data_IF_592021963891
#
_entry.id   IF_592021963891
#
_cell.length_a   1.000
_cell.length_b   1.000
_cell.length_c   1.000
_cell.angle_alpha   90.00
_cell.angle_beta   90.00
_cell.angle_gamma   90.00
#
_symmetry.space_group_name_H-M   'P 1'
#
loop_
_entity.id
_entity.type
_entity.pdbx_description
1 polymer ?
#
# COMPACT_ATOMS: atom_id res chain seq x y z
N UNK A 1 47.12 -34.64 -12.00
CA UNK A 1 46.00 -33.98 -11.32
C UNK A 1 44.50 -34.81 -11.36
N UNK A 2 43.77 -35.30 -10.41
CA UNK A 2 42.62 -36.09 -10.50
C UNK A 2 41.91 -35.27 -10.52
N UNK A 3 41.09 -35.91 -11.77
CA UNK A 3 39.95 -35.33 -12.86
C UNK A 3 38.87 -34.72 -11.77
N UNK A 4 38.46 -35.85 -11.18
CA UNK A 4 37.34 -35.86 -9.63
C UNK A 4 37.89 -34.09 -8.96
N UNK A 5 38.57 -34.15 -8.47
CA UNK A 5 39.12 -32.97 -7.45
C UNK A 5 38.86 -31.86 -8.64
N UNK A 6 39.22 -31.52 -9.63
CA UNK A 6 38.69 -30.54 -10.65
C UNK A 6 37.54 -29.99 -10.68
N UNK A 7 36.34 -31.45 -10.88
CA UNK A 7 34.93 -31.33 -10.96
C UNK A 7 34.36 -30.72 -9.68
N UNK A 8 35.36 -31.10 -8.69
CA UNK A 8 34.34 -30.93 -7.40
C UNK A 8 34.43 -29.44 -7.23
N UNK A 9 35.60 -28.95 -7.56
CA UNK A 9 36.34 -27.45 -7.05
C UNK A 9 35.14 -26.65 -8.04
N UNK A 10 35.10 -26.69 -8.96
CA UNK A 10 33.84 -26.34 -10.10
C UNK A 10 32.26 -26.12 -9.54
N UNK A 11 31.87 -27.43 -9.14
CA UNK A 11 30.54 -27.64 -8.55
C UNK A 11 30.49 -26.46 -7.19
N UNK A 12 32.02 -26.68 -6.44
CA UNK A 12 31.59 -25.55 -5.16
C UNK A 12 31.65 -24.40 -5.13
N UNK A 13 32.49 -23.69 -6.33
CA UNK A 13 32.25 -22.49 -6.74
C UNK A 13 31.59 -22.18 -7.54
N UNK A 14 30.25 -23.08 -8.74
CA UNK A 14 29.29 -22.78 -9.28
C UNK A 14 27.74 -22.91 -7.67
N UNK A 15 27.80 -23.54 -6.87
CA UNK A 15 26.84 -23.49 -6.17
C UNK A 15 27.25 -22.14 -5.27
N UNK A 16 28.30 -21.81 -4.50
CA UNK A 16 28.20 -20.49 -4.36
C UNK A 16 27.89 -19.26 -5.06
N UNK A 17 28.99 -19.20 -5.93
CA UNK A 17 28.26 -17.80 -7.43
C UNK A 17 26.49 -18.23 -7.22
N UNK A 18 25.59 -19.24 -7.53
CA UNK A 18 24.33 -19.11 -7.81
C UNK A 18 24.05 -18.56 -6.44
N UNK A 19 24.69 -19.18 -4.96
CA UNK A 19 23.84 -17.85 -4.14
C UNK A 19 24.88 -17.22 -3.64
N UNK A 20 25.21 -16.70 -4.48
CA UNK A 20 25.84 -15.10 -3.94
C UNK A 20 24.36 -14.44 -4.95
N UNK A 21 23.99 -15.27 -6.32
CA UNK A 21 23.25 -14.45 -7.22
C UNK A 21 22.00 -14.26 -6.18
N UNK A 22 21.60 -15.18 -5.74
CA UNK A 22 19.96 -15.37 -4.79
C UNK A 22 19.58 -14.42 -3.22
N UNK A 23 20.78 -13.37 -2.98
CA UNK A 23 20.67 -12.59 -2.22
C UNK A 23 19.89 -11.47 -2.37
N UNK A 24 18.75 -11.02 -2.82
CA UNK A 24 18.14 -9.69 -2.79
C UNK A 24 17.01 -9.80 -2.10
N UNK A 25 17.65 -9.75 -0.54
CA UNK A 25 16.35 -9.68 0.08
C UNK A 25 15.75 -8.16 0.39
N UNK A 26 14.99 -7.61 -0.38
CA UNK A 26 14.29 -6.40 -0.70
C UNK A 26 13.88 -6.00 0.52
N UNK A 27 14.56 -4.76 0.92
CA UNK A 27 13.83 -3.41 1.92
C UNK A 27 12.38 -3.66 1.90
N UNK A 28 11.93 -3.92 3.28
CA UNK A 28 10.25 -4.11 3.42
C UNK A 28 9.73 -2.92 4.17
N UNK A 29 9.13 -1.99 3.99
CA UNK A 29 8.78 -0.81 4.45
C UNK A 29 7.20 -1.19 4.86
N UNK A 30 6.79 -0.52 6.25
CA UNK A 30 5.93 -0.90 7.11
C UNK A 30 5.39 0.64 7.47
N UNK A 31 3.90 1.02 7.13
CA UNK A 31 3.70 2.27 7.39
C UNK A 31 2.17 1.88 8.27
N UNK A 32 1.94 2.61 9.55
CA UNK A 32 0.73 2.37 10.47
C UNK A 32 0.51 4.33 10.65
N UNK A 33 -0.92 4.05 11.37
CA UNK A 33 -1.72 5.07 12.32
C UNK A 33 -2.01 4.84 12.76
N UNK A 34 -2.30 5.35 14.44
CA UNK A 34 -3.07 5.31 15.49
C UNK A 34 -4.12 6.09 15.33
N UNK A 35 -4.17 7.66 16.14
CA UNK A 35 -5.56 8.17 15.72
C UNK A 35 -4.93 9.57 15.24
N UNK A 36 -4.74 8.90 13.63
CA UNK A 36 -4.63 9.97 12.68
C UNK A 36 -4.41 9.32 11.40
N UNK A 37 -4.99 9.90 10.07
CA UNK A 37 -5.08 9.66 8.93
C UNK A 37 -4.04 10.00 8.05
N UNK A 38 -3.32 8.92 7.30
CA UNK A 38 -2.08 9.31 6.51
C UNK A 38 -2.16 8.61 4.76
N UNK A 39 -1.34 10.04 4.23
CA UNK A 39 -1.41 9.63 2.66
C UNK A 39 -0.14 9.11 2.34
N UNK A 40 -0.04 7.72 1.73
CA UNK A 40 1.14 7.01 1.51
C UNK A 40 1.48 7.29 0.03
N UNK A 41 2.09 7.40 -0.20
CA UNK A 41 2.91 7.31 -2.33
C UNK A 41 3.36 4.97 -2.12
N UNK A 42 3.17 4.82 -2.85
CA UNK A 42 3.80 3.68 -3.42
C UNK A 42 4.81 3.91 -4.41
N UNK A 43 5.59 2.38 -4.84
CA UNK A 43 6.55 3.09 -5.57
C UNK A 43 6.27 2.80 -6.98
N UNK A 44 5.06 2.65 -6.95
CA UNK A 44 4.47 2.38 -8.73
C UNK A 44 3.78 3.86 -8.92
N UNK A 45 3.50 4.57 -8.03
CA UNK A 45 2.98 5.82 -8.06
C UNK A 45 1.31 6.06 -7.29
N UNK A 46 0.98 4.46 -7.12
CA UNK A 46 -0.30 4.86 -6.56
C UNK A 46 -0.16 5.43 -5.10
N UNK A 47 -1.54 5.40 -4.99
CA UNK A 47 -1.65 5.95 -3.68
C UNK A 47 -2.56 5.04 -2.57
N UNK A 48 -1.86 5.28 -1.25
CA UNK A 48 -2.76 4.38 0.00
C UNK A 48 -3.26 5.33 0.75
N UNK A 49 -4.36 5.38 0.99
CA UNK A 49 -5.28 6.75 2.06
C UNK A 49 -5.16 5.63 3.19
N UNK A 50 -4.34 5.64 4.38
CA UNK A 50 -4.95 5.09 5.43
C UNK A 50 -6.07 5.52 6.22
N UNK A 51 -6.87 5.05 6.78
CA UNK A 51 -7.62 5.60 8.00
C UNK A 51 -6.75 5.54 9.10
N UNK A 52 -7.47 5.87 10.80
CA UNK A 52 -6.54 5.49 12.14
C UNK A 52 -6.66 4.03 12.03
N UNK A 53 -5.89 3.68 13.13
CA UNK A 53 -5.79 2.10 13.62
C UNK A 53 -5.31 1.02 12.13
N UNK A 54 -4.57 1.39 11.09
CA UNK A 54 -4.59 0.85 9.99
C UNK A 54 -3.43 1.07 9.74
N UNK A 55 -2.76 -0.74 8.70
CA UNK A 55 -1.61 -0.80 8.63
C UNK A 55 -1.29 -1.34 7.15
N UNK A 56 -0.29 -1.02 6.19
CA UNK A 56 0.31 -1.65 5.55
C UNK A 56 1.69 -1.87 5.26
N UNK A 57 2.16 -3.14 4.92
CA UNK A 57 3.57 -3.42 4.59
C UNK A 57 4.20 -3.91 3.38
N UNK A 58 5.09 -2.99 2.48
CA UNK A 58 5.55 -4.00 1.40
C UNK A 58 6.74 -3.63 1.24
N UNK A 59 7.02 -4.14 -0.23
CA UNK A 59 8.31 -4.22 -0.69
C UNK A 59 8.99 -2.47 -1.39
N UNK A 60 10.11 -2.34 -0.91
CA UNK A 60 10.96 -1.04 -1.40
C UNK A 60 10.58 -0.78 -2.68
N UNK A 61 11.14 -1.47 -3.66
CA UNK A 61 10.90 -1.91 -4.73
C UNK A 61 10.07 -2.00 -5.64
N UNK A 62 8.90 -2.48 -4.97
CA UNK A 62 7.85 -3.07 -5.30
C UNK A 62 8.01 -4.38 -6.99
N UNK A 63 9.08 -5.38 -6.64
CA UNK A 63 9.23 -5.97 -7.25
C UNK A 63 8.08 -7.57 -7.57
N UNK A 64 7.57 -7.21 -6.65
CA UNK A 64 6.02 -7.61 -6.68
C UNK A 64 5.07 -6.40 -5.96
N UNK A 65 3.97 -5.82 -7.04
CA UNK A 65 3.37 -4.93 -6.55
C UNK A 65 2.43 -5.58 -5.33
N UNK A 66 2.80 -5.78 -3.98
CA UNK A 66 1.83 -6.48 -3.31
C UNK A 66 1.76 -6.05 -2.08
N UNK A 67 0.92 -6.10 -1.09
CA UNK A 67 0.62 -5.14 0.46
C UNK A 67 0.29 -6.04 0.95
N UNK A 68 1.00 -5.96 2.35
CA UNK A 68 -0.17 -6.76 3.59
C UNK A 68 -1.00 -5.52 4.23
N UNK A 69 -2.05 -5.94 4.35
CA UNK A 69 -3.07 -4.79 5.25
C UNK A 69 -3.50 -5.49 6.46
N UNK A 70 -3.33 -4.44 7.42
CA UNK A 70 -4.77 -4.43 8.25
C UNK A 70 -6.01 -3.24 8.46
N UNK A 71 -6.68 -3.23 9.14
CA UNK A 71 -7.62 -2.01 9.62
C UNK A 71 -8.49 -1.81 8.00
N UNK A 72 -8.41 0.07 7.68
CA UNK A 72 -9.16 0.64 6.58
C UNK A 72 -8.49 1.43 5.95
N UNK A 73 -8.57 0.96 4.36
CA UNK A 73 -7.30 1.81 3.45
C UNK A 73 -8.33 2.17 1.90
N UNK A 74 -8.21 3.22 1.56
CA UNK A 74 -8.47 3.25 0.43
C UNK A 74 -7.54 3.80 -0.86
N UNK A 75 -7.42 3.14 -1.63
CA UNK A 75 -6.54 2.82 -2.84
C UNK A 75 -6.93 3.46 -4.07
N UNK A 76 -6.12 3.92 -4.53
CA UNK A 76 -5.88 5.19 -6.20
C UNK A 76 -5.06 3.75 -6.79
N UNK A 77 -5.28 2.96 -7.25
CA UNK A 77 -4.08 2.50 -8.10
C UNK A 77 -4.29 2.28 -9.53
N UNK A 78 -2.93 2.43 -9.89
CA UNK A 78 -2.43 3.15 -11.27
C UNK A 78 -2.35 2.07 -11.84
N UNK A 79 -3.01 2.13 -13.01
CA UNK A 79 -3.16 1.14 -14.24
C UNK A 79 -1.91 0.87 -14.78
N UNK A 80 -1.69 -0.53 -14.46
CA UNK A 80 -0.10 -1.21 -15.22
C UNK A 80 0.15 -2.32 -15.69
N UNK A 81 0.38 -3.30 -16.25
CA UNK A 81 0.50 -4.59 -16.91
C UNK A 81 0.71 -5.79 -15.96
N UNK A 82 1.17 -5.60 -14.57
CA UNK A 82 1.52 -6.45 -13.90
C UNK A 82 0.38 -6.09 -12.31
N UNK A 83 -0.34 -7.12 -11.70
CA UNK A 83 -1.28 -7.20 -11.09
C UNK A 83 -1.17 -6.48 -9.80
N UNK A 84 -1.84 -5.40 -8.84
CA UNK A 84 -1.32 -4.92 -7.67
C UNK A 84 -2.52 -6.05 -6.78
N UNK A 85 -1.48 -6.68 -5.89
CA UNK A 85 -2.15 -7.56 -5.29
C UNK A 85 -2.31 -6.79 -3.35
N UNK A 86 -3.70 -6.80 -2.75
CA UNK A 86 -3.88 -6.62 -1.30
C UNK A 86 -3.73 -8.26 -0.56
N UNK A 87 -2.88 -8.15 0.34
CA UNK A 87 -2.95 -9.82 0.96
C UNK A 87 -3.36 -9.15 2.46
N UNK A 88 -4.80 -9.82 3.00
CA UNK A 88 -5.28 -9.72 4.11
C UNK A 88 -5.38 -11.01 4.99
N UNK A 89 -5.84 -11.00 6.22
CA UNK A 89 -5.86 -12.61 6.60
C UNK A 89 -6.92 -12.92 6.02
N UNK A 90 -7.80 -12.84 5.13
CA UNK A 90 -9.16 -13.58 5.02
C UNK A 90 -9.43 -13.85 3.54
N UNK A 91 -8.18 -13.11 2.66
CA UNK A 91 -7.77 -13.23 1.10
C UNK A 91 -6.87 -12.27 0.65
N UNK A 92 -7.37 -12.37 -0.62
CA UNK A 92 -5.96 -11.20 -1.41
C UNK A 92 -6.87 -10.97 -2.31
N UNK A 93 -7.09 -9.20 -2.71
CA UNK A 93 -7.08 -8.82 -3.77
C UNK A 93 -6.25 -8.16 -4.70
N UNK A 94 -7.05 -8.71 -5.68
CA UNK A 94 -6.14 -8.78 -7.14
C UNK A 94 -6.89 -7.44 -8.16
N UNK A 95 -6.70 -6.41 -8.73
CA UNK A 95 -6.59 -5.40 -9.18
C UNK A 95 -5.53 -5.19 -10.56
N UNK A 96 -6.08 -4.11 -11.62
CA UNK A 96 -4.62 -3.94 -12.47
C UNK A 96 -4.67 -2.60 -12.63
N UNK A 97 -5.76 -1.85 -12.29
CA UNK A 97 -5.94 -0.25 -11.81
C UNK A 97 -7.54 0.11 -11.20
N UNK A 98 -7.30 0.56 -10.35
CA UNK A 98 -8.96 0.83 -9.45
C UNK A 98 -9.08 1.25 -8.57
N UNK A 99 -9.63 2.34 -8.29
CA UNK A 99 -10.26 3.22 -7.02
C UNK A 99 -11.00 2.09 -6.15
N UNK A 100 -10.67 1.87 -5.00
CA UNK A 100 -11.82 1.13 -4.00
C UNK A 100 -11.20 1.06 -2.56
N UNK A 101 -12.09 0.85 -1.70
CA UNK A 101 -11.53 0.58 -0.38
C UNK A 101 -11.35 -0.53 0.33
N UNK A 102 -10.75 -0.92 1.33
CA UNK A 102 -10.65 -2.16 1.73
C UNK A 102 -10.81 -2.35 3.17
N UNK A 103 -11.79 -3.13 3.86
CA UNK A 103 -11.80 -2.75 5.29
C UNK A 103 -11.44 -4.48 5.58
N UNK A 104 -10.34 -4.47 6.28
CA UNK A 104 -9.42 -5.96 7.25
C UNK A 104 -9.68 -5.94 8.57
N UNK A 105 -10.53 -6.45 9.26
CA UNK A 105 -10.72 -6.43 10.84
C UNK A 105 -10.80 -7.60 10.92
N UNK A 106 -10.46 -8.34 12.55
CA UNK A 106 -10.29 -9.29 12.64
C UNK A 106 -11.89 -10.15 12.31
N UNK A 107 -12.83 -9.97 11.85
CA UNK A 107 -14.04 -10.66 12.06
C UNK A 107 -14.37 -10.78 10.70
N UNK A 108 -13.82 -9.32 9.70
CA UNK A 108 -14.57 -9.32 8.46
C UNK A 108 -13.71 -8.96 7.59
N UNK A 109 -13.75 -9.16 5.91
CA UNK A 109 -13.45 -8.56 4.88
C UNK A 109 -14.14 -7.64 4.50
N UNK A 110 -14.66 -6.18 4.10
CA UNK A 110 -15.13 -5.77 3.30
C UNK A 110 -14.20 -4.78 1.89
N UNK A 111 -14.81 -4.88 0.91
CA UNK A 111 -13.93 -4.42 -0.44
C UNK A 111 -14.98 -3.58 -0.92
N UNK A 112 -15.28 -2.45 -1.33
CA UNK A 112 -16.03 -1.57 -2.34
C UNK A 112 -14.84 -1.05 -3.28
N UNK A 113 -15.58 -1.24 -4.44
CA UNK A 113 -15.65 -0.92 -5.57
C UNK A 113 -15.90 0.92 -6.30
N UNK A 114 -15.01 2.00 -6.14
CA UNK A 114 -15.42 2.88 -6.58
C UNK A 114 -15.02 3.19 -8.34
N UNK A 115 -14.20 2.79 -8.64
CA UNK A 115 -13.90 2.76 -10.08
C UNK A 115 -12.71 1.66 -10.72
N UNK A 116 -12.91 0.73 -11.54
CA UNK A 116 -12.52 -0.44 -12.39
C UNK A 116 -13.22 -1.43 -11.60
N UNK A 117 -12.58 -3.15 -11.74
CA UNK A 117 -12.77 -4.27 -11.23
C UNK A 117 -12.09 -4.43 -10.35
N UNK A 118 -12.12 -5.34 -8.62
CA UNK A 118 -11.61 -6.34 -8.23
C UNK A 118 -11.91 -7.70 -8.40
N UNK A 119 -10.67 -8.25 -8.36
CA UNK A 119 -11.05 -9.37 -7.92
C UNK A 119 -10.24 -10.06 -6.60
N UNK A 120 -11.55 -10.55 -5.87
CA UNK A 120 -11.34 -11.20 -4.33
C UNK A 120 -11.36 -12.50 -4.33
N UNK A 121 -10.15 -12.65 -3.71
CA UNK A 121 -9.64 -14.65 -3.70
C UNK A 121 -9.63 -15.05 -2.54
N UNK A 122 -11.02 -15.67 -1.59
CA UNK A 122 -10.58 -16.38 -0.80
C UNK A 122 -10.11 -17.90 -0.40
N UNK A 123 -9.74 -18.26 0.65
CA UNK A 123 -9.14 -19.95 0.95
C UNK A 123 -9.93 -20.68 -0.29
N UNK A 124 -11.55 -20.41 -0.37
CA UNK A 124 -12.45 -21.27 -1.02
C UNK A 124 -12.98 -20.92 -2.12
N UNK A 125 -12.97 -19.73 -2.44
CA UNK A 125 -14.01 -18.85 -3.44
C UNK A 125 -13.07 -17.52 -4.00
N UNK A 126 -13.31 -17.66 -5.54
CA UNK A 126 -13.07 -16.44 -6.34
C UNK A 126 -14.19 -15.17 -6.60
N UNK A 127 -14.62 -14.15 -6.65
CA UNK A 127 -15.35 -13.33 -7.26
C UNK A 127 -14.91 -12.03 -7.87
N UNK A 128 -15.29 -11.57 -8.93
CA UNK A 128 -15.13 -10.32 -9.33
C UNK A 128 -16.19 -9.41 -8.78
N UNK A 129 -16.02 -8.09 -8.32
CA UNK A 129 -16.46 -7.20 -8.12
C UNK A 129 -16.07 -5.67 -8.62
N UNK A 130 -17.26 -5.29 -9.10
CA UNK A 130 -17.38 -4.37 -10.45
C UNK A 130 -17.45 -3.11 -9.48
N UNK A 131 -17.45 -2.06 -10.23
CA UNK A 131 -17.82 -0.27 -9.36
C UNK A 131 -19.21 -0.39 -9.18
N UNK A 132 -19.31 0.59 -7.57
CA UNK A 132 -20.52 0.56 -7.17
C UNK A 132 -20.76 -0.42 -6.61
N UNK A 133 -20.07 -1.70 -6.58
CA UNK A 133 -20.32 -3.25 -5.24
C UNK A 133 -19.16 -2.93 -4.69
N UNK A 134 -20.03 -4.31 -3.57
CA UNK A 134 -19.32 -4.38 -2.46
C UNK A 134 -19.34 -6.00 -2.19
N UNK A 135 -17.68 -6.30 -2.10
CA UNK A 135 -17.93 -7.67 -1.18
C UNK A 135 -18.06 -7.68 0.33
N UNK A 136 -18.22 -8.42 0.68
CA UNK A 136 -18.24 -9.03 2.03
C UNK A 136 -17.99 -10.87 2.17
N UNK A 137 -17.03 -10.59 3.39
CA UNK A 137 -16.61 -12.40 4.40
C UNK A 137 -16.24 -11.72 5.36
N UNK A 138 -17.21 -12.66 6.11
CA UNK A 138 -16.74 -12.75 7.25
C UNK A 138 -17.05 -13.86 7.90
N UNK A 139 -16.23 -14.61 9.03
CA UNK A 139 -15.98 -15.73 9.78
C UNK A 139 -16.63 -16.71 9.70
N UNK A 140 -18.03 -16.23 9.90
CA UNK A 140 -19.43 -16.73 10.53
C UNK A 140 -20.06 -17.35 9.32
N UNK A 141 -19.73 -16.94 8.30
CA UNK A 141 -20.93 -17.33 7.05
C UNK A 141 -19.51 -17.76 5.75
N UNK A 142 -19.57 -18.92 5.69
CA UNK A 142 -19.02 -19.89 4.44
C UNK A 142 -19.45 -19.01 3.10
N UNK A 143 -18.63 -17.83 2.63
CA UNK A 143 -19.01 -17.52 1.39
C UNK A 143 -17.98 -15.69 0.76
N UNK A 144 -18.26 -15.50 -0.17
CA UNK A 144 -18.10 -14.27 -0.61
C UNK A 144 -19.84 -13.36 -1.03
N UNK A 145 -20.47 -12.47 -0.20
CA UNK A 145 -21.46 -11.89 -0.49
C UNK A 145 -21.19 -10.55 -1.24
N UNK A 146 -22.18 -10.64 -2.35
CA UNK A 146 -21.51 -9.30 -2.90
C UNK A 146 -23.38 -8.63 -2.93
N UNK A 147 -23.21 -7.08 -2.79
CA UNK A 147 -24.01 -6.00 -2.51
C UNK A 147 -23.98 -4.78 -3.16
N UNK A 148 -24.74 -3.93 -3.07
CA UNK A 148 -24.63 -2.01 -3.62
C UNK A 148 -23.22 -1.68 -2.46
N UNK A 149 -22.16 -1.05 -2.96
CA UNK A 149 -21.73 -0.46 -2.01
C UNK A 149 -22.55 0.68 -1.38
N UNK A 150 -21.56 1.28 -0.51
CA UNK A 150 -22.14 2.12 0.75
C UNK A 150 -21.63 3.32 0.99
N UNK A 151 -19.74 2.95 -0.09
CA UNK A 151 -19.01 4.21 0.40
C UNK A 151 -18.61 4.89 1.58
N UNK A 152 -19.34 4.58 2.59
CA UNK A 152 -19.14 5.30 3.98
C UNK A 152 -17.25 5.52 4.18
N UNK A 153 -16.48 5.10 3.41
CA UNK A 153 -15.35 5.67 3.54
C UNK A 153 -14.90 7.23 3.02
N UNK A 154 -15.91 7.81 2.28
CA UNK A 154 -15.83 8.94 2.13
C UNK A 154 -16.35 9.97 3.56
N UNK A 155 -16.52 9.25 4.25
CA UNK A 155 -16.50 10.23 5.49
C UNK A 155 -15.23 11.03 6.23
N UNK A 156 -14.84 9.67 6.34
CA UNK A 156 -13.00 9.88 6.61
C UNK A 156 -11.79 10.19 5.80
N UNK A 157 -12.41 9.62 4.83
CA UNK A 157 -11.32 10.88 3.44
C UNK A 157 -11.49 12.19 3.37
N UNK A 158 -12.57 12.49 3.38
CA UNK A 158 -13.09 14.31 3.42
C UNK A 158 -12.57 14.67 4.88
N UNK A 159 -12.47 14.10 5.86
CA UNK A 159 -11.70 14.39 7.16
C UNK A 159 -9.82 14.78 6.61
N UNK A 160 -9.18 13.34 6.52
CA UNK A 160 -7.88 13.67 5.46
C UNK A 160 -7.98 15.14 4.77
N UNK A 161 -9.16 15.25 4.05
CA UNK A 161 -8.54 16.09 3.07
C UNK A 161 -8.65 17.74 4.22
N UNK A 162 -9.57 17.55 4.75
CA UNK A 162 -9.40 19.05 5.58
C UNK A 162 -8.10 19.25 6.91
N UNK A 163 -7.98 17.70 7.01
CA UNK A 163 -6.49 17.79 7.89
C UNK A 163 -5.03 18.64 7.05
N UNK A 164 -5.18 17.69 5.75
CA UNK A 164 -4.23 18.05 5.09
C UNK A 164 -4.37 19.62 4.73
N UNK A 165 -5.37 19.85 4.34
CA UNK A 165 -5.59 21.66 4.15
C UNK A 165 -4.93 22.37 4.79
N UNK A 166 -5.07 22.09 6.09
CA UNK A 166 -4.87 22.66 7.32
C UNK A 166 -3.25 22.50 7.62
N UNK A 167 -2.82 21.69 7.26
CA UNK A 167 -1.26 21.97 7.29
C UNK A 167 -0.85 22.05 6.37
N UNK A 168 -1.23 22.46 4.99
CA UNK A 168 -0.71 22.96 4.25
C UNK A 168 -0.52 24.15 4.28
N UNK A 169 -1.68 25.22 4.87
CA UNK A 169 -2.06 26.08 5.26
C UNK A 169 -0.93 27.14 6.25
N UNK A 170 -0.53 26.11 7.11
CA UNK A 170 0.32 26.22 8.19
C UNK A 170 1.89 26.29 7.55
N UNK A 171 1.77 25.39 6.98
CA UNK A 171 3.44 25.19 6.14
C UNK A 171 3.33 25.98 5.45
N UNK A 172 2.81 26.91 4.59
CA UNK A 172 2.62 28.05 3.53
C UNK A 172 2.84 29.30 4.42
N UNK A 173 1.81 29.46 5.53
CA UNK A 173 2.71 30.78 6.49
C UNK A 173 3.71 30.53 7.56
N UNK A 174 4.29 29.43 7.96
CA UNK A 174 5.61 29.61 8.24
C UNK A 174 6.79 29.84 7.49
N UNK A 175 6.77 29.38 6.22
CA UNK A 175 7.41 29.58 5.02
C UNK A 175 7.98 30.84 4.33
N UNK A 176 6.84 31.67 4.81
CA UNK A 176 6.53 32.71 4.27
C UNK A 176 7.52 33.74 5.55
N UNK A 177 7.10 33.55 6.56
CA UNK A 177 7.84 34.16 7.99
C UNK A 177 9.52 33.65 8.08
N UNK A 178 9.42 32.76 7.51
CA UNK A 178 11.29 32.08 7.67
C UNK A 178 11.91 32.97 6.61
N UNK A 179 10.98 32.89 5.54
CA UNK A 179 11.89 33.89 4.07
C UNK A 179 11.68 35.56 4.74
N UNK A 180 10.77 35.68 5.77
CA UNK A 180 11.06 37.29 6.01
C UNK A 180 12.06 37.36 7.00
N UNK A 181 12.41 36.61 7.86
CA UNK A 181 13.51 36.59 8.96
C UNK A 181 14.91 36.77 8.39
N UNK A 182 14.69 35.37 7.70
CA UNK A 182 16.36 35.22 6.32
C UNK A 182 16.74 36.70 5.79
N UNK A 183 15.50 37.12 5.53
CA UNK A 183 15.98 38.91 4.54
C UNK A 183 16.11 39.89 5.42
N UNK A 184 15.79 39.77 6.76
CA UNK A 184 16.38 40.77 7.59
C UNK A 184 17.13 40.84 7.98
N UNK A 185 17.68 39.29 8.56
CA UNK A 185 19.65 38.84 9.01
C UNK A 185 20.71 39.54 7.56
N UNK A 186 20.23 39.12 6.62
CA UNK A 186 21.37 39.07 5.16
C UNK A 186 21.34 40.62 5.22
N UNK A 187 20.25 41.23 5.20
CA UNK A 187 20.44 43.14 5.76
C UNK A 187 21.43 43.43 6.57
N UNK A 188 21.22 42.25 7.34
CA UNK A 188 22.29 43.02 9.56
C UNK A 188 23.40 42.74 8.73
N UNK A 189 23.62 41.31 7.47
CA UNK A 189 25.46 41.62 8.13
C UNK A 189 26.02 41.82 7.24
N UNK A 190 24.83 42.71 5.93
CA UNK A 190 25.67 43.81 5.22
C UNK A 190 26.15 44.96 5.54
N UNK A 191 25.59 45.27 6.52
CA UNK A 191 25.61 46.70 7.15
C UNK A 191 26.90 46.59 8.70
#
# INVERSE_FOLDING_TARGET
MNKNILIRRILVSLTIFISLLVSCKGSTIKKSTLNSFKAVHLPDNSIALLNNNSSIEFDQDFNERTIKQTGEVFYIVRKGNTPFIIETEKGKIKVIGTEFNVKSLEEELEVEVEKGIVKLKTNTLEKEVKKGQKALVNNTEKGIKIGKAEFKYKKWKKNLDKDLKKIYKKIKKTSKKVGKEVKKELKNLKK
#
